data_IF_001175552696
#
_entry.id   IF_001175552696
#
_cell.length_a   1.000
_cell.length_b   1.000
_cell.length_c   1.000
_cell.angle_alpha   90.00
_cell.angle_beta   90.00
_cell.angle_gamma   90.00
#
_symmetry.space_group_name_H-M   'P 1'
#
loop_
_entity.id
_entity.type
_entity.pdbx_description
1 polymer ?
#
# COMPACT_ATOMS: atom_id res chain seq x y z
N UNK A 1 -4.19 -4.16 32.29
CA UNK A 1 -4.29 -5.63 31.57
C UNK A 1 -3.17 -6.47 32.06
N UNK A 2 -3.03 -7.48 33.18
CA UNK A 2 -1.82 -8.22 33.11
C UNK A 2 -1.95 -9.75 32.35
N UNK A 3 -0.99 -10.79 31.36
CA UNK A 3 -1.29 -11.72 31.22
C UNK A 3 -0.45 -12.44 31.94
N UNK A 4 -0.22 -14.05 31.75
CA UNK A 4 0.40 -15.29 31.72
C UNK A 4 1.86 -14.43 31.69
N UNK A 5 2.86 -14.82 32.79
CA UNK A 5 4.14 -14.44 33.01
C UNK A 5 4.68 -12.79 33.26
N UNK A 6 3.64 -12.50 33.69
CA UNK A 6 4.24 -10.95 33.98
C UNK A 6 3.47 -9.75 33.07
N UNK A 7 3.24 -10.31 32.08
CA UNK A 7 3.00 -9.41 30.89
C UNK A 7 2.27 -8.16 31.00
N UNK A 8 1.98 -7.24 30.77
CA UNK A 8 1.01 -6.09 30.72
C UNK A 8 0.61 -5.73 29.30
N UNK A 9 -0.51 -5.20 28.95
CA UNK A 9 -1.72 -5.06 27.63
C UNK A 9 -1.54 -3.77 28.02
N UNK A 10 -1.14 -2.77 27.00
CA UNK A 10 -1.85 -1.13 27.18
C UNK A 10 -2.29 -0.89 26.11
N UNK A 11 -3.00 -0.02 25.83
CA UNK A 11 -3.80 0.87 24.31
C UNK A 11 -3.30 1.92 24.06
N UNK A 12 -2.95 2.42 23.17
CA UNK A 12 -2.58 3.54 22.73
C UNK A 12 -2.60 4.27 21.17
N UNK A 13 -3.07 5.15 21.42
CA UNK A 13 -3.27 6.24 20.01
C UNK A 13 -1.85 6.60 19.34
N UNK A 14 -0.35 7.00 20.25
CA UNK A 14 0.28 7.07 19.39
C UNK A 14 1.17 6.28 19.78
N UNK A 15 1.45 5.14 19.16
CA UNK A 15 2.62 4.70 18.75
C UNK A 15 3.71 5.10 18.22
N UNK A 16 4.68 4.36 18.51
CA UNK A 16 5.87 4.80 18.05
C UNK A 16 6.45 3.91 17.30
N UNK A 17 8.01 4.07 15.64
CA UNK A 17 8.23 3.39 15.23
C UNK A 17 8.92 2.00 15.85
N UNK A 18 9.68 2.04 16.86
CA UNK A 18 10.33 1.31 17.23
C UNK A 18 9.43 0.31 17.93
N UNK A 19 8.33 0.60 18.63
CA UNK A 19 7.21 -0.16 19.01
C UNK A 19 6.62 -1.34 17.85
N UNK A 20 6.46 -0.34 17.17
CA UNK A 20 5.61 -0.64 15.60
C UNK A 20 6.97 -1.65 14.96
N UNK A 21 8.26 -1.87 14.92
CA UNK A 21 8.73 -2.35 14.19
C UNK A 21 9.05 -3.48 15.15
N UNK A 22 8.58 -4.24 16.46
CA UNK A 22 8.81 -5.06 17.17
C UNK A 22 7.48 -6.16 16.46
N UNK A 23 6.64 -5.19 16.38
CA UNK A 23 5.39 -6.64 15.33
C UNK A 23 5.93 -7.43 14.37
N UNK A 24 6.10 -5.68 13.58
CA UNK A 24 6.83 -5.69 12.11
C UNK A 24 7.67 -6.89 11.43
N UNK A 25 8.78 -6.89 12.44
CA UNK A 25 9.86 -7.65 12.96
C UNK A 25 9.41 -9.78 13.25
N UNK A 26 8.86 -9.16 14.54
CA UNK A 26 8.00 -10.79 14.45
C UNK A 26 7.59 -11.41 13.28
N UNK A 27 6.82 -10.70 13.18
CA UNK A 27 5.77 -11.28 12.43
C UNK A 27 6.41 -11.89 10.89
N UNK A 28 7.37 -10.97 10.20
CA UNK A 28 8.38 -11.58 9.41
C UNK A 28 9.23 -12.88 9.64
N UNK A 29 9.66 -12.63 11.00
CA UNK A 29 10.61 -13.71 11.36
C UNK A 29 9.57 -15.50 11.58
N UNK A 30 8.29 -14.87 11.73
CA UNK A 30 7.43 -16.22 12.07
C UNK A 30 6.83 -16.56 10.48
N UNK A 31 6.57 -15.90 9.49
CA UNK A 31 6.30 -15.94 7.94
C UNK A 31 7.49 -16.63 7.55
N UNK A 32 8.39 -16.34 7.88
CA UNK A 32 9.57 -16.67 7.15
C UNK A 32 9.95 -17.88 7.69
N UNK A 33 9.76 -18.71 8.95
CA UNK A 33 10.02 -19.56 9.57
C UNK A 33 9.37 -20.92 8.84
N UNK A 34 7.46 -20.04 8.12
CA UNK A 34 6.48 -20.80 8.00
C UNK A 34 6.75 -21.26 6.41
N UNK A 35 7.04 -20.13 5.84
CA UNK A 35 7.24 -20.14 4.33
C UNK A 35 8.49 -20.55 4.00
N UNK A 36 9.79 -20.82 4.75
CA UNK A 36 10.88 -21.07 4.28
C UNK A 36 11.35 -19.81 3.74
N UNK A 37 11.04 -18.86 3.78
CA UNK A 37 11.44 -17.58 3.61
C UNK A 37 10.69 -15.97 3.40
N UNK A 38 11.11 -15.24 3.57
CA UNK A 38 10.76 -13.56 3.74
C UNK A 38 11.39 -13.15 2.23
N UNK A 39 10.23 -12.93 1.44
CA UNK A 39 10.71 -12.06 0.01
C UNK A 39 9.94 -10.10 -0.15
N UNK A 40 9.54 -9.95 1.49
CA UNK A 40 8.97 -8.77 1.61
C UNK A 40 10.26 -7.71 1.34
N UNK A 41 9.59 -6.82 0.53
CA UNK A 41 10.30 -5.89 -0.12
C UNK A 41 9.76 -4.31 -0.46
N UNK A 42 10.48 -2.99 -0.02
CA UNK A 42 9.94 -1.79 0.02
C UNK A 42 9.24 -1.26 -1.75
N UNK A 43 8.45 -0.77 -2.44
CA UNK A 43 8.68 -0.13 -3.53
C UNK A 43 7.98 0.69 -3.39
N UNK A 44 8.68 1.99 -4.31
CA UNK A 44 8.38 3.31 -4.03
C UNK A 44 8.52 3.97 -5.61
N UNK A 45 7.57 4.61 -6.31
CA UNK A 45 7.46 5.09 -6.80
C UNK A 45 7.54 6.87 -7.13
N UNK A 46 8.49 7.96 -6.66
CA UNK A 46 8.71 9.17 -6.17
C UNK A 46 8.48 10.39 -7.47
N UNK A 47 7.67 11.18 -7.31
CA UNK A 47 7.98 12.46 -8.14
C UNK A 47 8.89 13.60 -7.38
N UNK A 48 9.79 14.00 -8.17
CA UNK A 48 10.86 15.14 -7.51
C UNK A 48 10.43 16.82 -8.30
N UNK A 49 10.43 17.16 -7.22
CA UNK A 49 10.43 18.91 -7.99
C UNK A 49 11.58 19.02 -8.61
N UNK A 50 11.63 19.46 -9.95
CA UNK A 50 12.98 19.25 -10.59
C UNK A 50 13.99 20.75 -10.07
N UNK A 51 13.93 21.30 -9.07
CA UNK A 51 15.11 22.47 -8.90
C UNK A 51 15.65 21.74 -7.38
N UNK A 52 14.17 21.59 -6.45
CA UNK A 52 15.14 21.20 -5.00
C UNK A 52 15.43 19.42 -5.29
N UNK A 53 14.68 19.06 -6.05
CA UNK A 53 15.17 17.45 -5.72
C UNK A 53 14.12 16.60 -4.86
N UNK A 54 13.02 17.76 -4.05
CA UNK A 54 12.38 16.70 -2.88
C UNK A 54 11.23 16.49 -3.29
N UNK A 55 10.94 15.29 -2.71
CA UNK A 55 9.75 14.32 -3.02
C UNK A 55 8.07 15.08 -2.93
N UNK A 56 7.46 15.38 -4.09
CA UNK A 56 6.71 16.42 -3.60
C UNK A 56 5.02 15.27 -4.40
N UNK A 57 5.46 14.27 -4.41
CA UNK A 57 4.20 13.02 -3.97
C UNK A 57 4.79 12.09 -4.96
N UNK A 58 4.14 10.84 -5.30
CA UNK A 58 4.43 9.29 -5.50
C UNK A 58 3.74 8.75 -4.94
N UNK A 59 3.75 6.94 -5.03
CA UNK A 59 3.23 6.16 -4.11
C UNK A 59 4.85 4.96 -3.64
N UNK A 60 3.66 4.52 -2.85
CA UNK A 60 4.85 3.73 -2.00
C UNK A 60 3.63 2.31 -1.67
N UNK A 61 4.55 1.19 -1.51
CA UNK A 61 3.67 0.04 -1.21
C UNK A 61 5.26 -0.71 -0.60
N UNK A 62 4.72 -2.08 -0.91
CA UNK A 62 5.54 -3.49 -0.70
C UNK A 62 5.30 -4.49 -1.78
N UNK A 63 5.80 -5.22 -2.09
CA UNK A 63 5.71 -6.80 -2.71
C UNK A 63 6.26 -7.90 -1.70
N UNK A 64 5.22 -8.96 -1.52
CA UNK A 64 5.59 -9.82 -0.90
C UNK A 64 4.21 -11.08 -1.04
N UNK A 65 5.24 -12.19 -1.66
CA UNK A 65 4.42 -13.80 -1.91
C UNK A 65 3.61 -13.43 -2.84
N UNK A 66 4.23 -12.42 -3.85
CA UNK A 66 3.37 -12.67 -5.29
C UNK A 66 2.82 -11.68 -5.44
N UNK A 67 2.48 -10.84 -4.47
CA UNK A 67 1.33 -9.97 -4.52
C UNK A 67 2.10 -8.26 -4.33
N UNK A 68 1.26 -7.28 -4.90
CA UNK A 68 2.16 -6.05 -5.19
C UNK A 68 0.89 -5.47 -4.25
N UNK A 69 1.26 -4.56 -3.23
CA UNK A 69 0.03 -4.04 -1.98
C UNK A 69 0.55 -2.28 -2.71
N UNK A 70 -0.13 -1.30 -3.44
CA UNK A 70 0.05 0.20 -2.98
C UNK A 70 -0.56 0.66 -2.11
N UNK A 71 0.22 1.16 -1.15
CA UNK A 71 -0.40 1.46 0.73
C UNK A 71 -0.71 2.76 0.22
N UNK A 72 0.09 3.92 -0.26
CA UNK A 72 -0.52 4.96 -0.14
C UNK A 72 -0.30 6.03 -1.76
N UNK A 73 -0.67 6.83 -2.42
CA UNK A 73 -0.39 7.33 -3.27
C UNK A 73 -1.21 9.13 -3.45
N UNK A 74 -0.25 9.43 -3.52
CA UNK A 74 -0.82 10.78 -3.70
C UNK A 74 0.19 12.25 -4.95
N UNK A 75 -0.84 12.83 -5.33
CA UNK A 75 -0.13 13.42 -6.09
C UNK A 75 -0.89 14.59 -6.00
N UNK A 76 0.07 16.20 -5.77
CA UNK A 76 -0.49 17.58 -6.02
C UNK A 76 -1.58 17.81 -6.89
N UNK A 77 -2.69 18.98 -6.93
CA UNK A 77 -3.05 18.81 -7.64
C UNK A 77 -2.89 19.39 -8.90
N UNK A 78 -1.97 20.20 -8.84
CA UNK A 78 -1.10 20.40 -10.21
C UNK A 78 -0.43 19.61 -10.95
N UNK A 79 -0.45 18.43 -10.57
CA UNK A 79 0.05 17.47 -11.31
C UNK A 79 -0.54 16.20 -11.54
N UNK A 80 -2.15 16.14 -11.38
CA UNK A 80 -3.50 15.46 -11.88
C UNK A 80 -3.79 15.84 -13.42
N UNK A 81 -4.01 15.02 -13.80
CA UNK A 81 -4.81 14.97 -15.31
C UNK A 81 -4.11 15.25 -16.45
N UNK A 82 -2.75 14.83 -15.74
CA UNK A 82 -1.55 14.87 -16.95
C UNK A 82 -1.20 13.79 -17.71
N UNK A 83 -1.80 12.62 -16.77
CA UNK A 83 -1.27 10.96 -16.96
C UNK A 83 -0.42 10.82 -16.53
N UNK A 84 -0.28 11.57 -15.63
CA UNK A 84 1.47 11.50 -14.57
C UNK A 84 1.12 9.89 -13.68
N UNK A 85 -0.10 10.35 -12.83
CA UNK A 85 -0.69 8.85 -12.39
C UNK A 85 -1.04 7.61 -12.94
N UNK A 86 -0.90 7.93 -14.21
CA UNK A 86 -0.94 6.53 -14.72
C UNK A 86 0.63 6.40 -15.06
N UNK A 87 1.27 6.64 -15.47
CA UNK A 87 2.57 6.90 -15.45
C UNK A 87 3.17 6.19 -14.12
N UNK A 88 2.94 6.13 -12.92
CA UNK A 88 3.53 6.17 -11.84
C UNK A 88 3.23 4.52 -11.26
N UNK A 89 1.72 4.45 -11.40
CA UNK A 89 1.06 3.43 -11.62
C UNK A 89 1.47 1.99 -12.11
N UNK A 90 1.70 2.13 -13.40
CA UNK A 90 2.66 1.09 -14.52
C UNK A 90 3.58 0.92 -14.23
N UNK A 91 4.74 2.14 -13.39
CA UNK A 91 5.90 1.80 -12.97
C UNK A 91 5.95 0.76 -11.90
N UNK A 92 5.12 0.89 -11.16
CA UNK A 92 5.09 0.00 -9.70
C UNK A 92 4.70 -1.29 -10.59
N UNK A 93 3.55 -1.69 -10.99
CA UNK A 93 3.12 -2.66 -11.81
C UNK A 93 4.16 -3.36 -12.82
N UNK A 94 5.17 -2.63 -13.45
CA UNK A 94 6.26 -3.48 -13.67
C UNK A 94 7.09 -3.79 -12.68
N UNK A 95 7.60 -2.92 -11.91
CA UNK A 95 7.78 -3.32 -10.93
C UNK A 95 8.00 -4.57 -10.33
N UNK A 96 6.55 -4.73 -9.81
CA UNK A 96 5.87 -5.96 -9.37
C UNK A 96 6.36 -7.10 -10.53
N UNK A 97 5.66 -6.98 -11.61
CA UNK A 97 6.45 -7.86 -12.40
C UNK A 97 7.47 -8.68 -12.37
N UNK A 98 8.38 -7.69 -12.11
CA UNK A 98 9.76 -8.06 -12.65
C UNK A 98 10.62 -8.99 -11.08
N UNK A 99 9.39 -8.58 -10.15
CA UNK A 99 9.82 -9.35 -8.62
C UNK A 99 8.87 -10.19 -8.38
N UNK A 100 8.28 -10.54 -9.87
CA UNK A 100 7.33 -12.28 -9.80
C UNK A 100 5.80 -12.20 -9.14
N UNK A 101 5.19 -10.59 -9.25
CA UNK A 101 3.97 -10.86 -8.60
C UNK A 101 2.96 -10.64 -9.77
N UNK A 102 1.63 -11.38 -9.37
CA UNK A 102 0.73 -11.71 -10.27
C UNK A 102 -0.21 -11.13 -10.06
N UNK A 103 -0.28 -10.74 -8.85
CA UNK A 103 -1.41 -9.83 -8.86
C UNK A 103 -1.49 -8.27 -7.81
N UNK A 104 -1.84 -7.33 -8.18
CA UNK A 104 -2.02 -6.00 -7.18
C UNK A 104 -3.18 -6.20 -6.57
N UNK A 105 -3.20 -5.01 -5.05
CA UNK A 105 -4.39 -4.61 -4.33
C UNK A 105 -4.22 -3.68 -4.05
N UNK A 106 -4.92 -2.61 -3.66
CA UNK A 106 -4.82 -1.43 -2.95
C UNK A 106 -6.42 -1.02 -2.27
N UNK A 107 -6.32 -0.18 -1.58
CA UNK A 107 -8.18 0.51 -1.58
C UNK A 107 -7.87 2.01 -1.85
N UNK A 108 -9.03 2.61 -1.57
CA UNK A 108 -9.19 3.89 -2.05
C UNK A 108 -10.60 4.15 -1.65
N UNK A 109 -11.08 5.21 -1.07
CA UNK A 109 -11.63 6.21 -0.73
C UNK A 109 -12.78 6.27 -1.78
N UNK A 110 -14.17 6.56 -2.08
CA UNK A 110 -14.87 7.72 -2.73
C UNK A 110 -14.56 8.76 -3.53
N UNK A 111 -14.42 9.18 -2.90
CA UNK A 111 -13.53 10.89 -3.34
C UNK A 111 -12.05 10.74 -3.97
N UNK A 112 -11.56 9.76 -3.87
CA UNK A 112 -10.13 9.35 -4.10
C UNK A 112 -10.36 8.65 -5.46
N UNK A 113 -11.16 8.61 -6.26
CA UNK A 113 -11.55 8.61 -7.81
C UNK A 113 -11.18 6.82 -7.64
N UNK A 114 -12.05 6.01 -7.46
CA UNK A 114 -11.75 4.50 -7.96
C UNK A 114 -12.25 4.47 -9.20
N UNK A 115 -12.41 5.31 -10.27
CA UNK A 115 -12.94 5.42 -11.28
C UNK A 115 -11.79 5.08 -12.20
N UNK A 116 -10.62 6.42 -11.71
CA UNK A 116 -9.00 6.15 -11.94
C UNK A 116 -8.62 4.95 -12.45
N UNK A 117 -8.46 4.01 -11.29
CA UNK A 117 -7.98 2.68 -10.95
C UNK A 117 -9.09 1.53 -12.09
N UNK A 118 -10.25 1.79 -12.19
CA UNK A 118 -10.84 1.27 -13.23
C UNK A 118 -10.59 1.55 -15.02
N UNK A 119 -9.98 2.31 -14.73
CA UNK A 119 -9.62 2.66 -16.47
C UNK A 119 -7.93 2.33 -16.61
N UNK A 120 -7.37 1.98 -15.51
CA UNK A 120 -6.06 1.08 -15.36
C UNK A 120 -6.49 -0.83 -15.19
N UNK A 121 -7.54 -1.08 -15.56
CA UNK A 121 -7.92 -2.14 -15.49
C UNK A 121 -7.76 -2.63 -13.93
N UNK A 122 -7.71 -2.12 -13.27
CA UNK A 122 -8.23 -2.68 -11.97
C UNK A 122 -9.72 -2.59 -11.84
N UNK A 123 -9.74 -4.12 -11.12
CA UNK A 123 -11.20 -4.19 -10.52
C UNK A 123 -11.97 -4.25 -9.01
N UNK A 124 -12.94 -3.77 -8.89
CA UNK A 124 -13.32 -3.82 -7.42
C UNK A 124 -13.21 -5.38 -6.72
N UNK A 125 -13.04 -5.52 -5.63
CA UNK A 125 -12.89 -6.73 -5.15
C UNK A 125 -14.14 -6.73 -3.83
N UNK A 126 -14.16 -5.53 -3.29
CA UNK A 126 -15.06 -5.60 -2.29
C UNK A 126 -15.04 -4.23 -1.90
N UNK A 127 -16.75 -3.47 -0.92
CA UNK A 127 -16.86 -2.32 -0.47
C UNK A 127 -17.44 -2.43 0.74
N UNK A 128 -17.00 -1.21 1.39
CA UNK A 128 -17.20 -1.29 2.57
C UNK A 128 -17.75 0.15 2.73
N UNK A 129 -18.88 0.19 3.11
CA UNK A 129 -19.55 1.58 3.75
C UNK A 129 -19.02 2.15 4.63
N UNK A 130 -18.85 3.47 5.12
CA UNK A 130 -17.94 4.32 5.74
C UNK A 130 -18.60 5.38 6.61
N UNK A 131 -18.23 6.10 7.84
CA UNK A 131 -18.60 7.10 7.93
C UNK A 131 -18.21 8.55 7.45
N UNK A 132 -19.07 9.69 7.30
CA UNK A 132 -20.72 9.43 7.07
C UNK A 132 -21.09 9.06 6.29
N UNK A 133 -22.15 8.89 5.78
CA UNK A 133 -22.87 7.90 4.86
C UNK A 133 -22.63 8.42 3.49
N UNK A 134 -22.11 7.43 2.38
CA UNK A 134 -21.73 8.19 1.09
C UNK A 134 -20.26 8.12 0.86
N UNK A 135 -19.69 7.59 1.83
CA UNK A 135 -18.67 7.47 1.52
C UNK A 135 -18.18 6.00 1.94
N UNK A 136 -17.55 5.36 0.57
CA UNK A 136 -17.54 4.01 0.53
C UNK A 136 -15.89 3.73 0.23
N UNK A 137 -15.31 3.01 1.10
CA UNK A 137 -14.01 2.06 0.76
C UNK A 137 -14.37 1.09 0.03
N UNK A 138 -13.11 1.21 -1.04
CA UNK A 138 -13.67 -0.09 -2.02
C UNK A 138 -12.18 -0.67 -2.23
N UNK A 139 -11.67 -1.96 -1.73
CA UNK A 139 -10.72 -2.74 -2.29
C UNK A 139 -10.70 -3.70 -3.56
N UNK A 140 -9.13 -3.03 -4.50
CA UNK A 140 -9.37 -3.07 -5.73
C UNK A 140 -8.27 -4.19 -5.73
N UNK A 141 -8.35 -4.91 -7.12
CA UNK A 141 -6.86 -5.68 -7.40
C UNK A 141 -7.22 -5.94 -8.86
N UNK A 142 -5.55 -6.05 -9.33
CA UNK A 142 -5.52 -6.78 -10.83
C UNK A 142 -4.67 -7.75 -11.02
N UNK A 143 -4.81 -8.15 -12.09
CA UNK A 143 -4.08 -9.53 -12.62
C UNK A 143 -2.90 -8.62 -13.10
N UNK A 144 -1.85 -9.08 -12.70
CA UNK A 144 -0.47 -8.73 -13.23
C UNK A 144 -0.02 -9.79 -14.34
N UNK A 145 -0.30 -10.30 -14.51
CA UNK A 145 0.36 -11.19 -15.55
C UNK A 145 -0.98 -12.51 -16.02
#
# INVERSE_FOLDING_TARGET
MTNRAGTTITLTDAPNDDECAVITEGLRAYNEAQAGHSDSRELAVFVRDPETKKVIGGLFGRTSLGLLRVDRFFLPEGLRRGGLGSRLLAMAEEEGRRRGCTRAVLSTVHFQAPGFYMKQGWEVAARIECEPPGHTRFYMTKKLC
#
